data_IF_774115862176
#
_entry.id   IF_774115862176
#
_cell.length_a   1.000
_cell.length_b   1.000
_cell.length_c   1.000
_cell.angle_alpha   90.00
_cell.angle_beta   90.00
_cell.angle_gamma   90.00
#
_symmetry.space_group_name_H-M   'P 1'
#
loop_
_entity.id
_entity.type
_entity.pdbx_description
1 polymer ?
#
# COMPACT_ATOMS: atom_id res chain seq x y z
N UNK A 1 -5.40 19.46 -14.31
CA UNK A 1 -5.91 19.62 -12.79
C UNK A 1 -5.71 20.82 -11.80
N UNK A 2 -6.54 22.12 -11.30
CA UNK A 2 -6.03 22.64 -10.77
C UNK A 2 -5.74 22.58 -9.27
N UNK A 3 -4.94 22.93 -8.92
CA UNK A 3 -4.55 22.65 -7.22
C UNK A 3 -5.74 23.08 -6.17
N UNK A 4 -6.73 23.77 -6.68
CA UNK A 4 -8.41 24.01 -5.96
C UNK A 4 -8.75 22.79 -5.86
N UNK A 5 -9.09 22.27 -6.81
CA UNK A 5 -9.62 20.51 -6.70
C UNK A 5 -9.22 19.50 -5.75
N UNK A 6 -7.92 19.46 -5.63
CA UNK A 6 -6.81 18.72 -5.20
C UNK A 6 -7.18 19.03 -3.59
N UNK A 7 -6.74 20.83 -3.15
CA UNK A 7 -7.48 21.06 -1.74
C UNK A 7 -8.57 20.72 -1.06
N UNK A 8 -9.67 20.44 -2.72
CA UNK A 8 -11.13 20.14 -2.27
C UNK A 8 -10.82 18.80 -1.77
N UNK A 9 -10.27 17.73 -2.40
CA UNK A 9 -10.05 16.06 -1.92
C UNK A 9 -9.81 15.86 -0.81
N UNK A 10 -8.33 16.27 -0.41
CA UNK A 10 -7.31 16.80 0.66
C UNK A 10 -8.38 17.66 1.86
N UNK A 11 -9.40 18.27 1.68
CA UNK A 11 -10.18 18.45 3.08
C UNK A 11 -11.23 17.51 3.02
N UNK A 12 -11.80 16.49 2.38
CA UNK A 12 -12.93 15.71 2.34
C UNK A 12 -12.61 14.45 3.34
N UNK A 13 -10.81 14.32 2.54
CA UNK A 13 -10.03 13.20 3.29
C UNK A 13 -9.15 13.29 4.86
N UNK A 14 -9.07 14.64 5.03
CA UNK A 14 -8.38 15.55 6.30
C UNK A 14 -9.26 15.44 7.10
N UNK A 15 -10.55 15.67 6.78
CA UNK A 15 -11.95 15.96 7.93
C UNK A 15 -11.25 14.82 8.79
N UNK A 16 -10.81 15.64 10.28
CA UNK A 16 -10.98 15.36 11.44
C UNK A 16 -12.09 15.60 12.16
N UNK A 17 -12.70 14.28 12.53
CA UNK A 17 -14.05 13.68 12.99
C UNK A 17 -14.24 14.82 14.16
N UNK A 18 -15.39 15.57 13.25
CA UNK A 18 -16.71 16.91 13.92
C UNK A 18 -16.56 16.15 15.87
N UNK A 19 -16.37 17.66 16.37
CA UNK A 19 -16.75 17.07 17.55
C UNK A 19 -18.57 16.21 17.75
N UNK A 20 -18.22 15.77 18.56
CA UNK A 20 -19.44 14.18 18.57
C UNK A 20 -19.95 13.72 17.19
N UNK A 21 -18.86 13.40 16.57
CA UNK A 21 -18.89 11.94 15.12
C UNK A 21 -18.92 10.88 16.40
N UNK A 22 -19.20 10.11 15.95
CA UNK A 22 -19.32 8.26 16.93
C UNK A 22 -17.82 7.80 16.50
N UNK A 23 -16.77 7.65 16.88
CA UNK A 23 -15.64 6.49 16.55
C UNK A 23 -16.12 5.44 16.08
N UNK A 24 -16.25 5.14 14.89
CA UNK A 24 -16.66 3.03 14.49
C UNK A 24 -15.39 2.51 14.20
N UNK A 25 -13.62 3.31 13.73
CA UNK A 25 -12.74 2.81 12.78
C UNK A 25 -11.99 2.05 13.83
N UNK A 26 -11.43 1.03 13.61
CA UNK A 26 -9.99 0.61 14.54
C UNK A 26 -9.34 1.62 14.44
N UNK A 27 -8.06 1.34 15.01
CA UNK A 27 -6.69 2.19 14.84
C UNK A 27 -6.21 2.06 13.48
N UNK A 28 -6.15 0.75 12.85
CA UNK A 28 -5.60 0.01 11.97
C UNK A 28 -6.54 0.21 10.90
N UNK A 29 -7.98 0.50 10.60
CA UNK A 29 -8.58 0.71 9.81
C UNK A 29 -8.66 2.19 9.85
N UNK A 30 -8.25 3.23 10.88
CA UNK A 30 -8.00 4.29 10.32
C UNK A 30 -6.43 4.81 9.70
N UNK A 31 -5.68 3.68 9.75
CA UNK A 31 -4.61 3.85 9.29
C UNK A 31 -4.55 3.57 7.91
N UNK A 32 -5.27 2.78 7.21
CA UNK A 32 -5.73 2.26 6.20
C UNK A 32 -6.40 3.51 5.64
N UNK A 33 -7.68 3.66 5.95
CA UNK A 33 -8.24 5.02 5.19
C UNK A 33 -7.95 6.70 5.46
N UNK A 34 -7.33 6.73 6.24
CA UNK A 34 -6.71 8.38 6.26
C UNK A 34 -5.09 8.20 6.12
N UNK A 35 -4.08 7.57 7.13
CA UNK A 35 -2.98 7.89 7.17
C UNK A 35 -2.60 7.27 5.63
N UNK A 36 -2.77 6.31 4.88
CA UNK A 36 -3.06 5.52 4.01
C UNK A 36 -3.16 6.16 2.56
N UNK A 37 -4.04 6.47 2.35
CA UNK A 37 -5.31 7.73 1.69
C UNK A 37 -4.86 8.84 1.37
N UNK A 38 -4.30 9.58 2.58
CA UNK A 38 -3.22 10.71 2.61
C UNK A 38 -2.18 10.69 1.94
N UNK A 39 -1.47 9.89 2.28
CA UNK A 39 0.15 9.63 1.98
C UNK A 39 0.16 9.63 0.23
N UNK A 40 -1.03 8.49 -0.30
CA UNK A 40 -0.74 8.52 -1.40
C UNK A 40 -1.50 9.39 -2.28
N UNK A 41 -2.63 10.13 -2.04
CA UNK A 41 -2.80 11.48 -2.33
C UNK A 41 -1.74 12.38 -2.45
N UNK A 42 -0.87 12.57 -1.47
CA UNK A 42 0.49 13.72 -1.47
C UNK A 42 1.37 13.42 -2.23
N UNK A 43 1.39 11.90 -2.47
CA UNK A 43 2.60 10.95 -3.57
C UNK A 43 2.17 11.66 -5.12
N UNK A 44 0.88 11.39 -5.03
CA UNK A 44 0.31 11.52 -6.14
C UNK A 44 0.43 13.51 -6.86
N UNK A 45 0.32 13.90 -6.17
CA UNK A 45 0.98 15.58 -6.01
C UNK A 45 2.05 15.65 -6.42
N UNK A 46 2.69 14.99 -5.24
CA UNK A 46 4.24 14.94 -5.38
C UNK A 46 4.84 14.67 -6.86
N UNK A 47 4.39 13.79 -7.45
CA UNK A 47 5.23 13.49 -9.24
C UNK A 47 3.96 14.06 -10.04
N UNK A 48 3.26 14.71 -9.46
CA UNK A 48 2.03 15.77 -10.60
C UNK A 48 2.77 17.43 -10.57
N UNK A 49 3.87 16.96 -9.97
CA UNK A 49 4.45 18.97 -9.62
C UNK A 49 5.34 19.51 -10.25
N UNK A 50 5.09 19.82 -11.47
CA UNK A 50 5.56 20.49 -12.87
C UNK A 50 6.66 21.32 -11.90
N UNK A 51 6.27 21.98 -11.20
CA UNK A 51 6.60 23.79 -11.16
C UNK A 51 7.95 23.44 -10.70
N UNK A 52 7.88 22.29 -9.34
CA UNK A 52 9.43 22.03 -8.62
C UNK A 52 10.48 20.96 -9.95
N UNK A 53 9.67 20.05 -10.63
CA UNK A 53 10.91 19.11 -10.66
C UNK A 53 11.40 19.49 -12.64
N UNK A 54 10.49 20.60 -13.35
CA UNK A 54 10.96 21.13 -14.59
C UNK A 54 9.89 20.32 -15.28
N UNK A 55 10.47 20.17 -16.80
CA UNK A 55 9.95 19.81 -17.97
C UNK A 55 10.03 18.11 -16.89
N UNK A 56 9.17 16.68 -17.68
CA UNK A 56 9.33 15.42 -17.28
C UNK A 56 10.45 15.13 -17.75
N UNK A 57 10.91 15.21 -18.95
CA UNK A 57 11.69 15.00 -20.22
C UNK A 57 12.46 15.97 -20.46
N UNK A 58 13.95 15.54 -20.78
CA UNK A 58 14.53 16.68 -21.68
C UNK A 58 15.43 16.07 -22.82
N UNK A 59 15.30 15.74 -23.97
CA UNK A 59 15.85 15.08 -24.93
C UNK A 59 16.73 16.07 -26.07
N UNK A 60 18.00 15.49 -26.09
CA UNK A 60 19.54 16.25 -26.48
C UNK A 60 19.51 15.51 -27.82
N UNK A 61 18.89 16.22 -29.04
CA UNK A 61 19.20 16.01 -30.73
C UNK A 61 20.71 15.10 -31.27
N UNK A 62 21.32 14.57 -31.56
CA UNK A 62 22.55 14.14 -32.22
C UNK A 62 22.84 15.54 -33.66
N UNK A 63 24.01 16.36 -33.48
CA UNK A 63 24.52 17.09 -34.32
C UNK A 63 23.75 17.18 -35.75
N UNK A 64 24.18 16.02 -36.07
CA UNK A 64 24.01 16.04 -37.56
C UNK A 64 22.29 15.66 -38.27
N UNK A 65 21.12 15.55 -37.01
CA UNK A 65 19.50 15.51 -37.26
C UNK A 65 19.13 16.64 -36.70
N UNK A 66 19.46 17.55 -36.53
CA UNK A 66 18.95 18.93 -35.78
C UNK A 66 17.95 19.96 -36.61
N UNK A 67 17.00 18.60 -37.17
CA UNK A 67 15.55 19.25 -37.80
C UNK A 67 14.34 19.16 -36.93
N UNK A 68 14.43 19.08 -35.88
CA UNK A 68 13.30 18.84 -35.01
C UNK A 68 13.25 19.73 -33.51
N UNK A 69 12.38 21.20 -33.50
CA UNK A 69 12.09 21.83 -32.05
C UNK A 69 12.66 21.14 -30.99
N UNK A 70 13.22 21.12 -30.14
CA UNK A 70 12.86 20.74 -28.84
C UNK A 70 12.13 20.19 -28.21
N UNK A 71 11.24 21.62 -27.92
CA UNK A 71 9.65 20.90 -27.41
C UNK A 71 9.00 19.84 -28.13
N UNK A 72 8.54 20.02 -29.59
CA UNK A 72 8.51 18.47 -29.92
C UNK A 72 8.51 17.19 -30.17
N UNK A 73 10.31 17.26 -29.79
CA UNK A 73 10.69 16.07 -29.12
C UNK A 73 10.39 15.94 -27.88
N UNK A 74 11.00 16.56 -27.14
CA UNK A 74 10.27 16.79 -25.75
C UNK A 74 8.95 15.88 -25.36
N UNK A 75 7.93 16.51 -25.93
CA UNK A 75 6.74 16.40 -25.90
C UNK A 75 6.72 14.68 -26.66
N UNK A 76 6.68 14.55 -28.14
CA UNK A 76 6.64 13.30 -28.81
C UNK A 76 7.64 12.30 -27.30
N UNK A 77 8.60 12.37 -27.20
CA UNK A 77 9.20 11.37 -26.42
C UNK A 77 8.67 11.30 -25.37
N UNK A 78 7.91 11.70 -24.34
CA UNK A 78 7.13 11.80 -23.37
C UNK A 78 5.65 11.24 -23.67
N UNK A 79 5.29 11.69 -24.48
CA UNK A 79 4.00 10.56 -25.01
C UNK A 79 4.19 9.27 -25.64
N UNK A 80 5.12 9.35 -26.65
CA UNK A 80 6.02 7.76 -26.89
C UNK A 80 6.62 7.17 -25.70
N UNK A 81 6.60 5.89 -26.41
CA UNK A 81 7.64 5.04 -25.59
C UNK A 81 8.71 5.00 -25.46
N UNK A 82 10.01 5.37 -24.28
CA UNK A 82 11.24 5.54 -24.61
C UNK A 82 11.75 4.18 -24.07
N UNK A 83 12.97 3.94 -24.39
CA UNK A 83 13.82 2.69 -24.38
C UNK A 83 15.28 2.83 -23.79
N UNK A 84 15.76 1.54 -22.79
CA UNK A 84 16.94 1.59 -22.81
C UNK A 84 17.43 0.19 -23.22
N UNK A 85 18.93 0.37 -23.97
CA UNK A 85 19.37 -0.50 -24.37
C UNK A 85 19.65 -1.65 -23.26
N UNK A 86 19.63 -2.97 -22.93
CA UNK A 86 20.48 -3.36 -21.96
C UNK A 86 21.62 -4.63 -22.56
N UNK A 87 23.02 -4.88 -22.52
CA UNK A 87 24.03 -5.46 -23.17
C UNK A 87 23.84 -6.30 -21.93
N UNK A 88 23.72 -7.52 -22.29
CA UNK A 88 24.21 -8.75 -21.40
C UNK A 88 25.63 -8.18 -21.40
N UNK A 89 26.29 -8.25 -19.84
CA UNK A 89 27.36 -8.92 -19.88
C UNK A 89 28.32 -9.50 -20.00
N UNK A 90 28.90 -9.64 -21.22
CA UNK A 90 29.98 -10.69 -21.58
C UNK A 90 30.38 -11.42 -20.55
N UNK A 91 30.20 -13.14 -20.80
CA UNK A 91 29.68 -13.77 -19.29
C UNK A 91 31.69 -13.71 -19.19
N UNK A 92 31.78 -12.99 -17.92
CA UNK A 92 33.63 -12.90 -17.34
C UNK A 92 33.79 -14.33 -17.56
N UNK A 93 34.85 -14.57 -18.86
CA UNK A 93 35.23 -15.95 -19.28
C UNK A 93 34.92 -17.07 -18.58
N UNK A 94 33.56 -17.76 -18.47
CA UNK A 94 33.37 -19.01 -17.39
C UNK A 94 34.61 -19.49 -17.39
N UNK A 95 35.41 -19.67 -15.94
CA UNK A 95 36.60 -20.23 -15.69
C UNK A 95 36.89 -21.85 -16.68
N UNK A 96 37.59 -21.88 -17.87
CA UNK A 96 37.61 -22.23 -18.05
C UNK A 96 37.19 -24.15 -18.02
N UNK A 97 36.63 -24.62 -18.93
CA UNK A 97 35.66 -25.79 -18.17
C UNK A 97 36.54 -26.66 -17.26
N UNK A 98 35.40 -27.50 -16.54
CA UNK A 98 36.27 -28.59 -15.90
C UNK A 98 36.49 -29.25 -16.82
N UNK A 99 37.93 -30.33 -16.96
CA UNK A 99 38.52 -30.77 -17.89
C UNK A 99 37.16 -32.51 -18.29
N UNK A 100 35.98 -32.12 -17.77
CA UNK A 100 35.26 -33.50 -18.20
C UNK A 100 33.63 -32.83 -18.33
N UNK A 101 33.30 -32.58 -19.09
CA UNK A 101 32.23 -31.47 -19.30
C UNK A 101 31.94 -31.47 -21.25
N UNK A 102 31.05 -32.48 -21.42
CA UNK A 102 30.61 -32.69 -22.84
C UNK A 102 30.23 -30.98 -23.71
N UNK A 103 30.25 -31.00 -24.72
CA UNK A 103 29.87 -29.98 -25.25
C UNK A 103 28.61 -30.13 -25.98
N UNK A 104 27.82 -29.37 -26.15
CA UNK A 104 26.29 -29.54 -26.84
C UNK A 104 25.89 -28.06 -27.28
N UNK A 105 26.30 -27.69 -27.79
CA UNK A 105 25.97 -26.21 -28.83
C UNK A 105 25.13 -26.45 -30.06
N UNK A 106 23.91 -26.15 -30.05
CA UNK A 106 22.89 -26.12 -30.95
C UNK A 106 22.93 -25.04 -31.50
N UNK A 107 23.73 -24.79 -31.99
CA UNK A 107 23.83 -23.75 -33.22
C UNK A 107 23.01 -24.31 -34.31
N UNK A 108 21.74 -24.50 -34.78
CA UNK A 108 21.25 -24.56 -36.43
C UNK A 108 21.85 -24.08 -37.45
N UNK A 109 23.03 -24.28 -37.96
CA UNK A 109 23.75 -24.38 -38.60
C UNK A 109 22.91 -24.78 -40.44
N UNK A 110 22.25 -23.88 -41.31
CA UNK A 110 21.53 -23.87 -41.85
C UNK A 110 22.52 -24.03 -43.29
N UNK A 111 22.33 -24.84 -44.20
CA UNK A 111 22.91 -25.40 -45.35
C UNK A 111 23.83 -24.35 -46.27
N UNK A 112 24.69 -24.55 -46.53
CA UNK A 112 25.48 -23.31 -47.28
C UNK A 112 24.87 -22.98 -48.57
N UNK A 113 23.91 -23.70 -49.35
CA UNK A 113 23.32 -22.98 -50.42
C UNK A 113 22.16 -22.30 -50.12
N UNK A 114 21.24 -22.30 -48.82
CA UNK A 114 20.66 -20.96 -48.83
C UNK A 114 20.54 -19.73 -48.20
N UNK A 115 22.31 -19.81 -48.02
CA UNK A 115 22.47 -17.74 -47.20
C UNK A 115 22.38 -17.02 -48.25
N UNK A 116 22.11 -17.50 -49.87
CA UNK A 116 21.81 -16.49 -50.46
C UNK A 116 19.98 -16.07 -50.70
N UNK A 117 19.57 -16.52 -50.00
CA UNK A 117 17.94 -16.38 -50.34
C UNK A 117 17.27 -15.84 -49.09
N UNK A 118 17.92 -15.30 -48.54
CA UNK A 118 17.39 -14.82 -47.25
C UNK A 118 17.67 -13.28 -47.06
N UNK A 119 18.63 -12.77 -48.18
CA UNK A 119 19.03 -11.05 -48.51
C UNK A 119 18.09 -10.65 -49.23
N UNK A 120 16.79 -11.21 -49.53
CA UNK A 120 15.87 -10.03 -50.03
C UNK A 120 14.14 -10.25 -49.95
N UNK A 121 14.04 -10.77 -48.08
CA UNK A 121 13.24 -10.24 -47.93
C UNK A 121 13.11 -10.03 -46.37
N UNK A 122 13.01 -8.55 -46.37
CA UNK A 122 13.31 -7.67 -44.96
C UNK A 122 13.65 -6.66 -45.13
N UNK A 123 13.85 -5.98 -46.24
CA UNK A 123 14.02 -4.11 -46.20
C UNK A 123 12.78 -3.41 -45.95
N UNK A 124 11.74 -3.86 -45.09
CA UNK A 124 10.87 -3.11 -44.72
C UNK A 124 11.24 -2.17 -43.22
N UNK A 125 11.75 -0.72 -43.53
CA UNK A 125 12.17 -0.01 -42.23
C UNK A 125 11.27 0.17 -41.40
N UNK A 126 10.21 -0.73 -41.22
CA UNK A 126 9.12 -0.76 -39.93
C UNK A 126 9.92 -1.31 -38.97
N UNK A 127 10.79 -2.44 -39.05
CA UNK A 127 11.10 -3.86 -38.65
C UNK A 127 12.30 -3.75 -37.46
N UNK A 128 13.30 -2.83 -38.04
CA UNK A 128 14.17 -2.85 -37.33
C UNK A 128 14.67 -2.50 -35.51
N UNK A 129 13.28 -1.83 -34.75
CA UNK A 129 13.64 -2.66 -33.10
C UNK A 129 13.21 -3.77 -33.07
N UNK A 130 14.21 -4.76 -32.58
CA UNK A 130 13.89 -6.12 -32.41
C UNK A 130 12.39 -6.31 -31.66
N UNK A 131 11.63 -7.15 -32.21
CA UNK A 131 10.19 -7.05 -30.86
C UNK A 131 10.66 -7.59 -29.53
N UNK A 132 9.51 -6.94 -28.98
CA UNK A 132 9.76 -6.74 -27.48
C UNK A 132 10.20 -8.24 -27.19
N UNK A 133 11.68 -8.19 -26.05
CA UNK A 133 11.96 -9.50 -25.33
C UNK A 133 12.92 -10.11 -26.43
N UNK A 134 13.12 -9.29 -27.66
CA UNK A 134 14.05 -10.87 -28.84
C UNK A 134 15.47 -9.10 -28.92
N UNK A 135 16.71 -10.48 -28.32
CA UNK A 135 18.32 -9.85 -28.33
C UNK A 135 18.17 -9.54 -29.68
N UNK A 136 19.12 -8.85 -29.41
CA UNK A 136 19.86 -8.54 -31.12
C UNK A 136 20.81 -9.45 -31.26
N UNK A 137 21.90 -9.83 -32.66
CA UNK A 137 23.00 -10.81 -32.43
C UNK A 137 24.11 -10.59 -31.66
N UNK A 138 24.30 -9.25 -30.98
CA UNK A 138 25.36 -8.94 -29.84
C UNK A 138 24.33 -9.34 -28.62
N UNK A 139 23.05 -9.82 -28.08
CA UNK A 139 22.65 -9.87 -27.30
C UNK A 139 22.30 -8.81 -26.53
N UNK A 140 21.77 -7.90 -27.33
CA UNK A 140 21.20 -6.44 -26.30
C UNK A 140 19.66 -6.97 -26.31
N UNK A 141 18.71 -6.53 -25.34
CA UNK A 141 18.11 -6.32 -25.23
C UNK A 141 17.30 -4.87 -25.28
N UNK A 142 15.96 -4.45 -25.91
CA UNK A 142 15.73 -2.98 -25.44
C UNK A 142 14.17 -3.17 -24.54
N UNK A 143 14.60 -2.46 -24.03
CA UNK A 143 13.03 -2.36 -22.91
C UNK A 143 12.43 -0.88 -23.14
N UNK A 144 11.29 -0.93 -22.85
CA UNK A 144 10.70 0.32 -23.30
C UNK A 144 10.19 0.92 -21.94
N UNK A 145 9.70 2.15 -21.54
CA UNK A 145 9.37 2.82 -20.51
C UNK A 145 8.51 3.56 -20.77
N UNK A 146 7.22 3.54 -20.31
CA UNK A 146 6.30 4.07 -20.55
C UNK A 146 5.07 4.91 -19.39
N UNK A 147 5.21 3.58 -18.28
CA UNK A 147 4.04 3.44 -17.04
C UNK A 147 4.17 5.02 -16.36
N UNK A 148 5.21 6.08 -16.33
CA UNK A 148 5.01 7.01 -15.83
C UNK A 148 3.86 8.37 -16.06
N UNK A 149 3.44 7.90 -17.60
CA UNK A 149 1.56 8.63 -18.18
C UNK A 149 0.88 8.29 -16.62
N UNK A 150 0.72 6.54 -16.42
CA UNK A 150 -0.08 6.69 -15.62
C UNK A 150 0.35 6.59 -14.07
N UNK A 151 1.52 6.75 -13.63
CA UNK A 151 2.02 6.56 -12.46
C UNK A 151 0.56 7.84 -11.21
N UNK A 152 0.53 8.53 -11.48
CA UNK A 152 -0.59 9.78 -10.87
C UNK A 152 -1.89 9.29 -10.84
N UNK A 153 -2.13 8.78 -12.15
CA UNK A 153 -3.52 8.33 -12.11
C UNK A 153 -3.96 6.75 -11.29
N UNK A 154 -2.62 5.88 -11.17
CA UNK A 154 -2.88 4.74 -10.47
C UNK A 154 -2.80 5.50 -8.83
N UNK A 155 -1.87 6.26 -8.36
CA UNK A 155 -1.77 6.49 -6.91
C UNK A 155 -3.45 7.34 -6.62
N UNK A 156 -3.29 7.88 -6.91
CA UNK A 156 -4.86 8.67 -7.28
C UNK A 156 -5.82 7.47 -6.94
N UNK A 157 -6.15 6.44 -7.78
CA UNK A 157 -7.25 5.57 -7.61
C UNK A 157 -6.93 4.39 -6.30
N UNK A 158 -5.30 4.35 -6.04
CA UNK A 158 -5.25 3.83 -5.09
C UNK A 158 -6.10 4.37 -3.75
N UNK A 159 -5.09 5.46 -3.88
CA UNK A 159 -5.99 6.21 -2.31
C UNK A 159 -7.68 6.14 -2.48
N UNK A 160 -8.76 6.22 -3.07
CA UNK A 160 -10.11 5.56 -2.86
C UNK A 160 -9.85 4.11 -2.95
N UNK A 161 -9.62 3.03 -3.14
CA UNK A 161 -9.72 2.06 -2.90
C UNK A 161 -8.98 1.88 -1.31
N UNK A 162 -8.09 2.40 -0.75
CA UNK A 162 -8.05 2.28 0.45
C UNK A 162 -9.17 2.96 1.60
N UNK A 163 -9.89 3.93 1.16
CA UNK A 163 -11.56 4.34 1.58
C UNK A 163 -12.29 3.01 1.63
N UNK A 164 -12.03 2.31 0.11
CA UNK A 164 -13.51 1.46 -0.04
C UNK A 164 -13.76 0.60 1.35
N UNK A 165 -12.86 -0.09 2.01
CA UNK A 165 -13.21 -1.10 3.25
C UNK A 165 -14.16 -0.11 4.61
N UNK A 166 -13.39 1.11 4.54
CA UNK A 166 -13.75 2.09 5.89
C UNK A 166 -15.39 2.32 5.61
N UNK A 167 -15.12 2.70 4.22
CA UNK A 167 -17.00 2.79 3.33
C UNK A 167 -17.26 2.11 3.23
N UNK A 168 -17.46 0.40 3.05
CA UNK A 168 -18.39 -0.62 3.19
C UNK A 168 -18.46 -1.10 4.96
N UNK A 169 -17.84 -0.97 5.98
CA UNK A 169 -17.98 -0.76 7.11
C UNK A 169 -19.10 0.20 7.36
N UNK A 170 -19.12 1.13 7.06
CA UNK A 170 -19.83 2.62 7.67
C UNK A 170 -21.67 2.21 6.61
N UNK A 171 -21.58 1.64 5.60
CA UNK A 171 -22.90 1.59 4.83
C UNK A 171 -23.59 0.37 5.89
N UNK A 172 -22.48 -1.02 6.43
CA UNK A 172 -23.17 -1.73 7.12
C UNK A 172 -23.41 -1.87 8.35
N UNK A 173 -22.93 -0.94 9.09
CA UNK A 173 -23.31 -0.50 10.34
C UNK A 173 -24.64 0.25 10.97
N UNK A 174 -24.81 0.72 9.61
CA UNK A 174 -26.54 1.47 9.79
C UNK A 174 -26.85 2.15 10.52
N UNK A 175 -25.50 2.84 11.28
CA UNK A 175 -26.09 4.03 12.28
C UNK A 175 -26.50 3.59 13.77
N UNK A 176 -26.42 2.21 13.93
CA UNK A 176 -26.57 1.92 15.12
C UNK A 176 -26.21 2.02 16.42
N UNK A 177 -24.79 2.20 16.54
CA UNK A 177 -23.78 2.80 17.54
C UNK A 177 -24.42 4.22 17.73
N UNK A 178 -24.78 4.88 16.64
CA UNK A 178 -24.88 6.47 16.76
C UNK A 178 -26.36 6.57 17.60
N UNK A 179 -27.19 5.37 17.17
CA UNK A 179 -28.87 5.77 17.50
C UNK A 179 -28.87 5.48 18.79
N UNK A 180 -27.68 4.44 19.41
CA UNK A 180 -27.52 3.59 21.04
C UNK A 180 -27.04 5.02 21.71
N UNK A 181 -26.53 6.18 21.14
CA UNK A 181 -25.76 6.88 21.96
C UNK A 181 -26.13 8.34 21.76
N UNK A 182 -27.09 8.89 20.78
CA UNK A 182 -27.97 10.03 21.44
C UNK A 182 -28.91 10.04 21.99
N UNK A 183 -29.38 9.01 22.31
CA UNK A 183 -29.76 9.09 24.09
C UNK A 183 -29.39 8.80 24.98
N UNK A 184 -27.46 9.08 25.31
CA UNK A 184 -26.97 9.67 26.24
C UNK A 184 -26.77 10.62 25.84
N UNK A 185 -26.40 11.26 24.91
CA UNK A 185 -25.77 12.49 24.22
C UNK A 185 -26.02 14.08 24.52
N UNK A 186 -27.81 14.11 24.78
CA UNK A 186 -28.53 14.69 24.92
C UNK A 186 -28.34 16.15 26.28
N UNK A 187 -27.34 15.10 27.33
CA UNK A 187 -27.76 15.94 28.53
C UNK A 187 -26.39 16.15 29.34
N UNK A 188 -25.53 16.73 28.05
CA UNK A 188 -23.95 17.31 28.71
C UNK A 188 -23.51 17.92 29.89
N UNK A 189 -24.99 18.63 30.67
CA UNK A 189 -25.27 19.41 31.30
C UNK A 189 -26.42 19.14 32.75
N UNK A 190 -26.71 17.77 32.39
CA UNK A 190 -27.37 17.31 33.38
C UNK A 190 -26.51 16.62 35.15
N UNK A 191 -27.59 16.41 36.33
CA UNK A 191 -27.19 16.05 37.34
C UNK A 191 -26.93 14.54 37.45
N UNK A 192 -26.61 13.93 38.66
CA UNK A 192 -25.72 12.34 38.35
C UNK A 192 -27.14 11.70 38.22
N UNK A 193 -27.99 11.86 38.75
CA UNK A 193 -29.08 11.12 38.89
C UNK A 193 -29.92 10.54 37.67
N UNK A 194 -29.76 11.89 36.53
CA UNK A 194 -30.24 11.42 35.27
C UNK A 194 -29.81 10.92 34.66
N UNK A 195 -28.30 10.94 34.64
CA UNK A 195 -27.17 10.19 33.95
C UNK A 195 -27.31 8.81 34.02
N UNK A 196 -27.73 8.34 35.39
CA UNK A 196 -28.06 6.91 35.63
C UNK A 196 -29.13 6.58 35.43
N UNK A 197 -30.53 7.37 34.76
CA UNK A 197 -31.11 6.59 34.21
C UNK A 197 -31.10 6.71 32.81
N UNK A 198 -30.63 7.03 31.70
CA UNK A 198 -30.17 6.99 30.69
C UNK A 198 -29.20 5.87 30.62
N UNK A 199 -28.32 5.24 31.87
CA UNK A 199 -27.32 4.36 31.52
C UNK A 199 -28.41 3.07 31.50
N UNK A 200 -29.32 3.20 32.69
CA UNK A 200 -30.34 1.83 32.84
C UNK A 200 -31.27 1.74 31.48
N UNK A 201 -31.40 3.20 30.59
CA UNK A 201 -32.68 2.78 29.93
C UNK A 201 -31.68 2.00 28.55
N UNK A 202 -30.11 2.34 28.49
CA UNK A 202 -29.17 1.96 27.55
C UNK A 202 -29.11 -0.21 27.54
N UNK A 203 -28.94 0.17 29.34
CA UNK A 203 -28.80 -1.01 29.79
C UNK A 203 -30.15 -2.34 29.43
N UNK A 204 -31.41 -1.59 29.47
CA UNK A 204 -32.65 -2.60 28.63
C UNK A 204 -32.51 -2.62 27.35
N UNK A 205 -32.24 -1.59 26.59
CA UNK A 205 -32.24 -1.71 25.15
C UNK A 205 -30.86 -2.55 24.47
N UNK A 206 -29.66 -2.54 25.83
CA UNK A 206 -28.96 -3.71 25.27
C UNK A 206 -29.62 -5.09 25.14
N UNK A 207 -30.08 -5.27 26.61
CA UNK A 207 -30.71 -6.42 27.10
C UNK A 207 -31.75 -6.88 26.31
N UNK A 208 -32.65 -6.04 25.55
CA UNK A 208 -33.87 -6.46 24.66
C UNK A 208 -33.48 -7.14 23.00
N UNK A 209 -31.89 -6.83 22.63
CA UNK A 209 -31.37 -6.90 21.65
C UNK A 209 -30.02 -7.84 21.49
N UNK A 210 -29.90 -8.57 22.79
CA UNK A 210 -29.33 -9.38 23.16
C UNK A 210 -29.37 -10.74 22.03
N UNK A 211 -27.67 -11.22 21.76
CA UNK A 211 -27.59 -12.23 20.99
C UNK A 211 -27.72 -11.55 19.07
N UNK A 212 -28.68 -10.62 18.69
CA UNK A 212 -29.02 -10.11 17.77
C UNK A 212 -27.95 -9.64 16.67
N UNK A 213 -26.85 -9.17 17.66
CA UNK A 213 -26.30 -8.31 16.78
C UNK A 213 -24.79 -9.30 16.49
N UNK A 214 -24.84 -10.83 15.84
CA UNK A 214 -24.07 -11.15 15.11
C UNK A 214 -23.83 -11.25 13.39
N UNK A 215 -24.64 -11.14 12.69
CA UNK A 215 -24.76 -11.14 11.39
C UNK A 215 -23.57 -8.99 11.44
N UNK A 216 -24.28 -8.48 12.67
CA UNK A 216 -23.61 -6.69 12.32
C UNK A 216 -22.22 -7.04 12.88
N UNK A 217 -21.69 -7.77 13.39
CA UNK A 217 -20.65 -8.10 13.75
C UNK A 217 -19.77 -8.67 13.06
N UNK A 218 -20.15 -9.86 11.87
CA UNK A 218 -19.29 -10.29 10.73
C UNK A 218 -18.63 -9.62 9.78
N UNK A 219 -20.17 -8.23 10.01
CA UNK A 219 -19.12 -6.96 8.83
C UNK A 219 -18.16 -6.42 9.31
N UNK A 220 -18.06 -6.22 10.61
CA UNK A 220 -16.85 -5.72 11.53
C UNK A 220 -15.80 -6.47 10.86
N UNK A 221 -15.60 -7.45 10.72
CA UNK A 221 -14.31 -8.43 10.85
C UNK A 221 -13.83 -8.90 9.24
N UNK A 222 -15.23 -9.03 8.50
CA UNK A 222 -15.03 -8.74 7.33
C UNK A 222 -13.92 -7.51 7.17
N UNK A 223 -14.13 -6.47 7.08
CA UNK A 223 -13.59 -5.27 7.02
C UNK A 223 -11.83 -5.63 6.95
N UNK A 224 -11.63 -5.85 8.21
CA UNK A 224 -9.79 -6.63 8.72
C UNK A 224 -9.38 -7.26 7.36
N UNK A 225 -10.08 -8.48 6.99
CA UNK A 225 -9.73 -9.23 5.92
C UNK A 225 -9.82 -8.30 4.57
N UNK A 226 -10.89 -7.36 4.45
CA UNK A 226 -10.80 -6.45 3.38
C UNK A 226 -9.99 -5.41 2.84
N UNK A 227 -9.29 -5.11 4.41
CA UNK A 227 -7.89 -4.22 4.83
C UNK A 227 -6.91 -4.70 3.86
N UNK A 228 -6.70 -6.20 4.47
CA UNK A 228 -5.71 -7.10 3.99
C UNK A 228 -5.83 -7.43 2.56
N UNK A 229 -6.50 -8.00 1.98
CA UNK A 229 -7.28 -7.62 0.79
C UNK A 229 -6.60 -6.78 -0.49
N UNK A 230 -6.75 -5.51 0.28
CA UNK A 230 -6.62 -3.90 -0.41
C UNK A 230 -5.11 -3.72 -0.91
N UNK A 231 -4.52 -4.04 0.20
CA UNK A 231 -3.21 -3.69 0.28
C UNK A 231 -2.43 -4.82 -0.13
N UNK A 232 -2.75 -6.10 -0.68
CA UNK A 232 -2.29 -6.81 -1.64
C UNK A 232 -2.90 -6.42 -2.88
N UNK A 233 -3.73 -6.38 -3.29
CA UNK A 233 -3.98 -6.17 -4.27
C UNK A 233 -3.66 -4.30 -5.06
N UNK A 234 -3.57 -3.56 -4.00
CA UNK A 234 -2.51 -2.53 -4.52
C UNK A 234 -1.29 -2.48 -4.72
N UNK A 235 -0.38 -3.66 -3.88
CA UNK A 235 0.47 -3.75 -4.55
C UNK A 235 0.99 -4.38 -5.65
N UNK A 236 0.23 -5.59 -6.09
CA UNK A 236 -0.38 -6.37 -7.36
C UNK A 236 -0.14 -5.66 -8.46
N UNK A 237 -1.28 -4.67 -8.14
CA UNK A 237 -1.27 -3.46 -9.00
C UNK A 237 -0.26 -2.35 -9.29
N UNK A 238 0.81 -2.40 -8.52
CA UNK A 238 2.23 -1.91 -8.70
C UNK A 238 3.28 -2.62 -9.01
N UNK A 239 2.88 -3.66 -8.71
CA UNK A 239 3.81 -4.80 -9.90
C UNK A 239 3.30 -5.07 -11.27
N UNK A 240 2.06 -4.64 -12.03
CA UNK A 240 1.86 -5.05 -13.27
C UNK A 240 2.29 -3.78 -13.68
N UNK A 241 1.97 -2.52 -13.12
CA UNK A 241 2.47 -1.37 -13.70
C UNK A 241 3.95 -1.37 -13.53
N UNK A 242 4.85 -1.75 -13.02
CA UNK A 242 6.58 -1.87 -13.25
C UNK A 242 7.17 -2.84 -14.24
N UNK A 243 6.04 -3.84 -14.53
CA UNK A 243 6.10 -5.01 -15.38
C UNK A 243 6.53 -6.33 -14.66
N UNK A 244 6.13 -6.53 -13.20
CA UNK A 244 6.78 -7.82 -12.56
C UNK A 244 7.86 -7.55 -11.47
N UNK A 245 8.06 -6.53 -11.52
CA UNK A 245 9.34 -5.53 -10.65
C UNK A 245 9.21 -4.55 -9.97
N UNK A 246 7.99 -5.02 -8.92
CA UNK A 246 7.77 -4.08 -7.81
C UNK A 246 8.34 -4.59 -6.65
N UNK A 247 7.89 -5.96 -6.52
CA UNK A 247 8.42 -6.83 -5.29
C UNK A 247 10.17 -6.98 -5.13
N UNK A 248 10.02 -7.43 -6.20
CA UNK A 248 11.95 -7.55 -7.02
C UNK A 248 12.74 -6.21 -6.27
N UNK A 249 12.32 -5.38 -6.89
CA UNK A 249 12.77 -4.12 -6.66
C UNK A 249 12.79 -3.73 -5.44
N UNK A 250 12.08 -3.80 -3.91
CA UNK A 250 12.05 -3.38 -3.19
C UNK A 250 13.05 -4.48 -2.01
N UNK A 251 12.88 -5.63 -2.43
CA UNK A 251 13.97 -6.59 -1.83
C UNK A 251 15.64 -6.06 -2.03
N UNK A 252 15.82 -6.12 -3.48
CA UNK A 252 17.26 -5.54 -4.27
C UNK A 252 17.72 -4.16 -3.65
N UNK A 253 16.63 -3.23 -3.21
CA UNK A 253 17.59 -1.58 -2.43
C UNK A 253 17.38 -1.90 -1.04
N UNK A 254 16.84 -3.22 -0.27
CA UNK A 254 17.22 -3.37 0.95
C UNK A 254 18.43 -4.37 1.19
N UNK A 255 18.33 -5.30 0.30
CA UNK A 255 19.54 -6.07 0.37
C UNK A 255 20.56 -5.16 0.22
N UNK A 256 20.61 -3.69 -0.65
CA UNK A 256 22.13 -3.03 -1.80
C UNK A 256 22.03 -2.07 -0.33
N UNK A 257 20.86 -1.79 0.49
CA UNK A 257 21.23 -0.75 1.78
C UNK A 257 22.70 -1.31 2.46
N UNK A 258 23.38 -0.20 2.81
CA UNK A 258 24.88 -0.04 3.18
C UNK A 258 25.27 -1.18 4.70
N UNK A 259 24.86 -2.32 4.54
CA UNK A 259 25.16 -2.80 5.90
C UNK A 259 26.88 -2.22 5.97
N UNK A 260 26.64 -1.37 6.92
CA UNK A 260 27.50 -0.67 7.68
C UNK A 260 28.54 -0.21 6.76
N UNK A 261 29.29 1.00 7.10
CA UNK A 261 30.65 1.84 6.35
C UNK A 261 31.70 0.47 6.32
N UNK A 262 31.71 -0.06 5.18
CA UNK A 262 33.25 -0.26 4.96
C UNK A 262 34.15 0.77 5.30
N UNK A 263 34.92 0.60 6.00
CA UNK A 263 36.36 1.29 6.99
C UNK A 263 37.30 2.27 5.35
N UNK A 264 37.03 3.54 5.43
CA UNK A 264 37.80 4.25 4.32
C UNK A 264 38.93 3.98 3.93
N UNK A 265 39.03 3.20 2.79
CA UNK A 265 40.31 2.61 1.96
C UNK A 265 41.25 4.15 1.90
N UNK A 266 42.39 3.99 2.15
CA UNK A 266 43.36 4.70 2.93
C UNK A 266 43.70 5.18 1.13
N UNK A 267 43.91 6.70 0.80
CA UNK A 267 44.43 7.45 -0.04
C UNK A 267 46.04 6.85 -0.97
N UNK A 268 45.42 6.21 -1.71
CA UNK A 268 46.84 5.17 -2.80
C UNK A 268 47.59 6.79 -3.37
N UNK A 269 48.80 7.14 -2.57
CA UNK A 269 49.30 8.16 -2.99
C UNK A 269 50.62 7.72 -4.28
N UNK A 270 50.18 8.65 -5.42
CA UNK A 270 50.32 8.36 -6.79
C UNK A 270 51.94 8.73 -6.59
N UNK A 271 52.52 7.71 -6.93
CA UNK A 271 54.16 8.17 -6.70
C UNK A 271 54.92 8.00 -8.05
N UNK A 272 55.14 9.01 -8.69
CA UNK A 272 55.06 9.14 -9.90
C UNK A 272 56.22 8.53 -10.59
N UNK A 273 56.30 7.35 -11.22
CA UNK A 273 57.53 6.19 -12.22
C UNK A 273 58.32 7.43 -12.68
N UNK A 274 59.46 6.94 -12.65
CA UNK A 274 60.81 7.83 -12.94
C UNK A 274 60.58 7.22 -15.09
N UNK A 275 60.97 8.63 -15.44
CA UNK A 275 61.21 8.28 -16.72
C UNK A 275 62.25 7.84 -17.16
N UNK A 276 62.48 6.53 -17.90
CA UNK A 276 63.62 5.94 -18.29
C UNK A 276 63.62 6.51 -20.11
N UNK A 277 64.20 6.22 -20.44
CA UNK A 277 64.40 6.79 -22.27
C UNK A 277 64.90 5.89 -22.89
N UNK A 278 64.17 5.64 -24.21
CA UNK A 278 64.06 4.87 -25.15
C UNK A 278 65.42 4.88 -25.81
N UNK A 279 65.59 3.70 -26.50
CA UNK A 279 64.97 2.56 -27.45
C UNK A 279 65.90 1.26 -27.24
N UNK A 280 64.83 -0.01 -27.83
CA UNK A 280 65.55 -0.75 -28.79
C UNK A 280 63.67 -1.42 -29.39
N UNK A 281 64.31 -1.50 -30.64
CA UNK A 281 62.79 -2.22 -31.63
C UNK A 281 62.99 -3.64 -31.26
N UNK A 282 61.49 -4.05 -31.07
CA UNK A 282 61.21 -5.23 -31.53
C UNK A 282 59.83 -5.63 -32.04
N UNK A 283 59.75 -6.57 -33.27
CA UNK A 283 58.78 -6.07 -34.30
C UNK A 283 57.32 -6.74 -33.72
N UNK A 284 56.23 -6.26 -34.68
CA UNK A 284 54.73 -6.18 -33.91
C UNK A 284 54.40 -7.47 -33.93
N UNK A 285 54.03 -8.48 -33.03
CA UNK A 285 53.08 -9.44 -33.06
C UNK A 285 51.94 -9.37 -31.72
N UNK A 286 50.66 -9.20 -31.60
CA UNK A 286 49.26 -8.64 -30.76
C UNK A 286 49.32 -7.74 -30.87
N UNK A 287 49.11 -6.82 -31.82
CA UNK A 287 47.86 -5.74 -31.67
C UNK A 287 46.76 -6.31 -30.56
N UNK A 288 46.91 -6.57 -29.35
CA UNK A 288 45.37 -6.29 -28.74
C UNK A 288 44.96 -4.80 -29.18
N UNK A 289 43.78 -4.55 -29.93
CA UNK A 289 43.40 -3.11 -29.43
C UNK A 289 42.85 -2.87 -28.58
N UNK A 290 43.72 -1.47 -28.11
CA UNK A 290 43.07 -0.82 -26.92
C UNK A 290 41.98 -0.62 -26.44
N UNK A 291 41.57 -1.37 -25.65
CA UNK A 291 40.28 -1.44 -24.95
C UNK A 291 39.56 0.33 -25.14
N UNK A 292 38.54 0.53 -25.80
CA UNK A 292 37.92 2.27 -25.82
C UNK A 292 38.42 2.51 -24.43
N UNK A 293 38.75 3.77 -23.88
CA UNK A 293 38.70 3.92 -22.56
C UNK A 293 37.53 4.33 -21.82
N UNK A 294 36.99 4.13 -22.66
CA UNK A 294 35.33 4.01 -22.19
C UNK A 294 34.23 3.03 -21.61
N UNK A 295 35.03 1.93 -21.94
CA UNK A 295 34.76 0.55 -21.30
C UNK A 295 35.03 0.25 -20.11
N UNK A 296 34.40 1.37 -19.33
CA UNK A 296 33.83 1.15 -17.22
C UNK A 296 33.32 -0.34 -17.47
N UNK A 297 34.14 -1.72 -16.82
CA UNK A 297 33.24 -2.80 -16.44
C UNK A 297 31.83 -1.95 -15.47
N UNK A 298 30.62 -1.88 -16.31
CA UNK A 298 29.54 -1.22 -16.05
C UNK A 298 29.79 -1.89 -14.38
N UNK A 299 29.03 -1.15 -13.90
CA UNK A 299 28.94 -1.78 -11.97
C UNK A 299 27.88 -2.71 -12.38
N UNK A 300 27.84 -3.43 -11.22
CA UNK A 300 26.79 -4.73 -11.02
C UNK A 300 25.29 -3.39 -10.84
N UNK A 301 24.73 -3.85 -11.98
CA UNK A 301 23.76 -3.13 -12.24
C UNK A 301 22.22 -2.23 -11.00
N UNK A 302 22.77 -0.99 -10.77
CA UNK A 302 22.03 -0.82 -9.64
C UNK A 302 20.63 -1.45 -10.21
N UNK A 303 19.32 -2.01 -8.85
CA UNK A 303 18.31 -2.73 -9.78
C UNK A 303 17.58 -1.20 -9.67
N UNK A 304 17.99 0.04 -9.30
CA UNK A 304 17.44 1.37 -9.13
C UNK A 304 17.37 1.84 -10.59
N UNK A 305 18.79 1.74 -11.20
CA UNK A 305 18.34 1.97 -12.65
C UNK A 305 17.82 1.07 -13.50
N UNK A 306 17.63 -0.37 -13.11
CA UNK A 306 17.14 -1.21 -14.20
C UNK A 306 15.79 -1.29 -14.24
N UNK A 307 15.09 0.00 -13.10
CA UNK A 307 13.66 -0.13 -13.05
C UNK A 307 13.48 1.51 -13.73
N UNK A 308 13.80 2.22 -12.91
CA UNK A 308 14.26 3.41 -12.99
C UNK A 308 15.18 4.60 -13.93
N UNK A 309 15.13 4.31 -15.32
CA UNK A 309 16.20 4.60 -15.71
C UNK A 309 16.52 6.14 -15.73
N UNK A 310 17.81 6.67 -15.48
CA UNK A 310 17.51 7.92 -15.40
C UNK A 310 18.07 8.83 -17.06
N UNK A 311 18.36 7.78 -17.52
CA UNK A 311 18.50 7.77 -19.23
C UNK A 311 17.98 7.08 -20.28
N UNK A 312 17.24 7.55 -21.14
CA UNK A 312 16.86 6.73 -22.68
C UNK A 312 16.88 7.28 -23.60
N UNK A 313 16.65 6.12 -24.73
CA UNK A 313 16.85 6.64 -26.24
C UNK A 313 15.49 6.86 -26.59
N UNK A 314 14.68 7.85 -27.25
CA UNK A 314 13.96 7.91 -28.28
C UNK A 314 13.95 8.07 -29.82
N UNK A 315 12.82 7.78 -30.20
CA UNK A 315 13.07 7.61 -31.70
C UNK A 315 11.96 8.09 -32.63
N UNK A 316 12.52 9.56 -33.02
CA UNK A 316 11.36 10.12 -33.60
C UNK A 316 11.37 9.75 -35.23
N UNK A 317 9.96 9.77 -35.49
CA UNK A 317 9.79 9.60 -36.82
C UNK A 317 9.43 11.21 -37.80
N UNK A 318 9.93 11.26 -38.28
CA UNK A 318 9.66 12.60 -39.39
C UNK A 318 9.35 12.51 -40.75
N UNK A 319 7.94 12.32 -41.26
CA UNK A 319 7.85 12.25 -43.11
C UNK A 319 8.57 13.52 -44.18
N UNK A 320 9.65 13.10 -44.67
CA UNK A 320 10.18 13.62 -45.65
C UNK A 320 8.71 14.69 -46.74
N UNK A 321 8.98 15.41 -47.82
CA UNK A 321 8.18 15.78 -48.63
C UNK A 321 8.35 14.46 -49.33
N UNK A 322 9.45 13.35 -50.14
CA UNK A 322 9.03 12.25 -50.67
C UNK A 322 8.32 11.08 -50.22
N UNK A 323 7.78 11.27 -49.34
CA UNK A 323 7.12 10.04 -48.52
C UNK A 323 7.91 8.98 -47.54
N UNK A 324 8.96 9.51 -47.84
CA UNK A 324 10.32 8.53 -47.10
C UNK A 324 10.18 8.81 -45.58
N UNK A 325 10.44 8.03 -44.42
CA UNK A 325 10.49 7.90 -42.96
C UNK A 325 12.03 8.32 -42.86
N UNK A 326 12.33 9.64 -42.12
CA UNK A 326 13.25 10.10 -41.61
C UNK A 326 13.51 9.90 -40.20
N UNK A 327 14.55 8.95 -39.76
CA UNK A 327 14.80 8.62 -38.10
C UNK A 327 15.46 9.93 -37.49
N UNK A 328 15.24 10.07 -36.50
CA UNK A 328 15.95 10.87 -35.67
C UNK A 328 15.80 10.35 -34.33
N UNK A 329 17.33 10.41 -34.13
CA UNK A 329 17.58 9.79 -32.50
C UNK A 329 17.89 10.96 -31.64
N UNK A 330 16.81 10.48 -30.47
CA UNK A 330 17.53 11.30 -29.35
C UNK A 330 17.70 10.90 -28.08
N UNK A 331 18.85 11.20 -27.07
CA UNK A 331 18.92 10.73 -25.86
C UNK A 331 18.28 11.49 -25.20
N UNK A 332 17.59 11.13 -23.86
CA UNK A 332 16.08 11.77 -23.07
C UNK A 332 16.71 11.28 -21.87
N UNK A 333 16.78 12.44 -20.90
CA UNK A 333 17.01 12.27 -19.45
C UNK A 333 15.52 12.54 -18.67
N UNK A 334 15.46 11.05 -18.17
CA UNK A 334 13.93 11.30 -16.79
C UNK A 334 14.18 11.98 -15.98
N UNK A 335 14.47 13.01 -15.67
CA UNK A 335 14.69 13.82 -14.37
C UNK A 335 12.91 13.21 -13.98
N UNK A 336 11.92 12.50 -13.90
CA UNK A 336 11.10 12.66 -12.99
C UNK A 336 11.35 10.89 -12.07
N UNK A 337 12.22 10.13 -12.91
CA UNK A 337 12.62 8.63 -12.18
C UNK A 337 13.81 8.90 -11.35
N UNK A 338 14.08 10.13 -10.93
CA UNK A 338 15.40 10.54 -9.31
C UNK A 338 13.62 10.63 -8.63
N UNK A 339 12.74 11.26 -8.44
CA UNK A 339 11.54 11.02 -7.59
C UNK A 339 11.12 9.76 -7.31
N UNK A 340 10.71 9.08 -8.71
CA UNK A 340 9.91 7.98 -8.65
C UNK A 340 10.62 6.88 -7.87
N UNK A 341 11.70 6.87 -8.22
CA UNK A 341 12.79 5.64 -7.37
C UNK A 341 12.64 5.90 -6.07
N UNK A 342 12.34 7.18 -5.27
CA UNK A 342 12.54 7.03 -3.79
C UNK A 342 10.71 6.99 -3.60
N UNK A 343 9.73 7.49 -4.50
CA UNK A 343 7.81 7.41 -4.33
C UNK A 343 8.11 5.78 -3.65
N UNK A 344 8.33 4.96 -5.14
CA UNK A 344 8.13 3.59 -4.94
C UNK A 344 9.07 2.68 -4.13
N UNK A 345 10.22 2.92 -3.55
CA UNK A 345 10.36 2.44 -2.26
C UNK A 345 10.29 2.63 -1.20
N UNK A 346 9.78 3.60 -1.08
CA UNK A 346 8.67 4.33 0.56
C UNK A 346 7.55 3.66 0.29
N UNK A 347 6.93 3.55 -0.91
CA UNK A 347 5.65 3.31 -0.77
C UNK A 347 5.18 1.34 -1.02
N UNK A 348 6.98 0.96 -1.25
CA UNK A 348 7.08 -0.53 -0.84
C UNK A 348 6.93 -1.20 0.55
N UNK A 349 7.91 -0.26 1.47
CA UNK A 349 8.54 -0.05 2.76
C UNK A 349 6.79 0.19 3.41
N UNK A 350 6.07 0.67 3.03
CA UNK A 350 4.72 1.63 3.63
C UNK A 350 4.05 0.33 3.79
N UNK A 351 3.36 -0.81 2.37
CA UNK A 351 2.88 -1.54 2.11
C UNK A 351 3.25 -2.78 2.53
N UNK A 352 4.51 -3.51 2.50
CA UNK A 352 4.81 -4.21 3.34
C UNK A 352 4.71 -4.33 4.87
N UNK A 353 5.07 -3.33 5.50
CA UNK A 353 4.35 -2.73 7.07
C UNK A 353 2.93 -3.13 6.99
N UNK A 354 2.31 -2.10 5.84
CA UNK A 354 0.66 -2.41 6.39
C UNK A 354 0.12 -3.81 6.01
N UNK A 355 0.62 -4.63 5.30
CA UNK A 355 0.57 -6.14 4.71
C UNK A 355 1.07 -6.61 6.44
N UNK A 356 2.25 -6.76 6.81
CA UNK A 356 2.57 -7.59 7.66
C UNK A 356 1.54 -7.31 9.04
N UNK A 357 1.19 -6.12 9.53
CA UNK A 357 0.24 -5.00 10.45
C UNK A 357 -1.40 -5.84 10.21
N UNK A 358 -1.74 -5.59 9.42
CA UNK A 358 -3.14 -6.13 8.77
C UNK A 358 -3.45 -7.60 8.79
N UNK A 359 -2.33 -9.16 8.45
CA UNK A 359 -1.72 -10.32 9.01
C UNK A 359 -2.33 -10.50 10.24
N UNK A 360 -1.06 -9.63 10.95
CA UNK A 360 -1.14 -10.52 12.56
C UNK A 360 -2.79 -9.83 12.78
N UNK A 361 -3.77 -9.07 12.78
CA UNK A 361 -4.70 -8.61 13.04
C UNK A 361 -5.58 -9.87 12.21
N UNK A 362 -5.56 -9.67 11.87
CA UNK A 362 -6.42 -11.18 11.17
C UNK A 362 -6.15 -12.29 11.13
N UNK A 363 -4.87 -12.43 11.67
CA UNK A 363 -4.59 -14.18 12.27
C UNK A 363 -5.08 -13.78 13.62
N UNK A 364 -5.12 -12.58 14.55
CA UNK A 364 -5.08 -12.36 16.21
C UNK A 364 -6.48 -12.44 16.39
N UNK A 365 -7.41 -12.09 15.09
CA UNK A 365 -8.53 -11.94 14.91
C UNK A 365 -9.69 -13.68 14.94
N UNK A 366 -9.09 -14.12 13.74
CA UNK A 366 -9.26 -15.25 13.38
C UNK A 366 -8.99 -16.62 14.48
N UNK A 367 -7.53 -16.44 15.17
CA UNK A 367 -7.61 -17.28 16.41
C UNK A 367 -8.31 -16.82 17.99
N UNK A 368 -8.87 -15.69 17.93
CA UNK A 368 -9.83 -15.42 18.93
C UNK A 368 -11.15 -15.72 18.19
N UNK A 369 -11.92 -16.22 17.37
CA UNK A 369 -12.97 -16.90 16.67
C UNK A 369 -12.50 -18.29 17.37
N UNK A 370 -12.01 -18.77 16.84
CA UNK A 370 -11.53 -20.28 16.56
C UNK A 370 -11.55 -20.54 18.57
N UNK A 371 -10.70 -19.84 19.32
CA UNK A 371 -11.25 -20.09 20.58
C UNK A 371 -11.94 -20.18 21.01
N UNK A 372 -12.39 -19.05 20.67
CA UNK A 372 -14.01 -18.58 21.78
C UNK A 372 -15.33 -19.86 20.48
N UNK A 373 -15.00 -20.74 19.59
CA UNK A 373 -15.79 -21.56 19.04
C UNK A 373 -15.38 -22.85 19.29
N UNK A 374 -14.46 -23.28 19.41
CA UNK A 374 -13.41 -24.45 20.53
C UNK A 374 -14.32 -24.14 21.62
N UNK A 375 -14.06 -23.53 22.57
CA UNK A 375 -14.49 -23.43 23.89
C UNK A 375 -16.31 -23.32 24.20
N UNK A 376 -17.07 -22.61 23.24
CA UNK A 376 -18.40 -22.54 23.39
C UNK A 376 -18.74 -23.92 23.41
N UNK A 377 -17.85 -24.88 22.58
CA UNK A 377 -18.65 -26.30 22.49
C UNK A 377 -18.16 -27.30 23.85
N UNK A 378 -17.39 -26.93 24.69
CA UNK A 378 -16.61 -26.85 25.68
C UNK A 378 -17.72 -26.38 26.86
N UNK A 379 -18.75 -27.13 27.56
CA UNK A 379 -19.39 -26.54 28.17
C UNK A 379 -18.86 -26.01 29.73
N UNK A 380 -18.01 -26.42 30.33
CA UNK A 380 -17.25 -26.73 31.54
C UNK A 380 -15.92 -25.88 31.39
N UNK A 381 -15.43 -25.19 30.49
CA UNK A 381 -14.15 -24.75 30.84
C UNK A 381 -13.46 -23.12 30.39
N UNK A 382 -14.91 -22.42 30.01
CA UNK A 382 -14.57 -21.06 29.16
C UNK A 382 -14.73 -20.00 29.80
N UNK A 383 -15.12 -19.55 30.55
CA UNK A 383 -15.30 -18.40 31.42
C UNK A 383 -13.73 -17.69 31.42
N UNK A 384 -12.22 -18.33 31.21
CA UNK A 384 -11.56 -17.49 31.60
C UNK A 384 -10.84 -17.19 29.91
N UNK A 385 -11.56 -18.08 29.10
CA UNK A 385 -11.08 -17.77 27.69
C UNK A 385 -12.38 -16.57 26.90
N UNK A 386 -13.18 -16.68 27.59
CA UNK A 386 -14.07 -15.58 27.04
C UNK A 386 -13.82 -14.11 27.83
N UNK A 387 -13.07 -14.23 28.84
CA UNK A 387 -12.57 -13.06 29.72
C UNK A 387 -11.17 -12.48 28.85
N UNK A 388 -10.52 -13.48 28.07
CA UNK A 388 -9.28 -13.36 27.65
C UNK A 388 -9.94 -12.43 25.97
N UNK A 389 -10.51 -13.33 25.60
CA UNK A 389 -11.10 -12.60 24.42
C UNK A 389 -11.72 -11.08 24.48
N UNK A 390 -12.63 -11.00 25.50
CA UNK A 390 -12.51 -9.39 25.74
C UNK A 390 -11.51 -8.35 25.95
N UNK A 391 -10.46 -9.19 26.29
CA UNK A 391 -9.14 -8.54 26.54
C UNK A 391 -7.85 -8.32 24.96
N UNK A 392 -8.36 -9.23 24.45
CA UNK A 392 -7.60 -9.50 22.97
C UNK A 392 -8.35 -8.19 22.00
N UNK A 393 -9.45 -7.98 22.04
CA UNK A 393 -10.16 -7.12 21.67
C UNK A 393 -10.75 -5.81 22.32
N UNK A 394 -9.61 -5.51 23.22
CA UNK A 394 -9.07 -4.31 23.93
C UNK A 394 -10.52 -3.35 24.49
N UNK A 395 -11.03 -4.30 25.27
CA UNK A 395 -12.20 -3.79 26.01
C UNK A 395 -11.65 -3.39 27.67
N UNK A 396 -12.07 -1.91 27.99
CA UNK A 396 -11.53 -1.27 29.43
C UNK A 396 -11.24 -2.66 30.24
N UNK A 397 -10.58 -2.44 31.51
CA UNK A 397 -10.77 -3.18 32.85
C UNK A 397 -11.79 -3.75 33.17
N UNK A 398 -12.70 -4.42 33.50
CA UNK A 398 -13.43 -4.01 34.52
C UNK A 398 -13.65 -5.30 35.83
N UNK A 399 -14.36 -4.97 36.74
CA UNK A 399 -14.30 -6.31 37.92
C UNK A 399 -14.69 -7.42 37.53
N UNK A 400 -13.91 -8.62 37.80
CA UNK A 400 -13.93 -10.03 37.75
C UNK A 400 -15.53 -10.45 37.54
N UNK A 401 -16.17 -10.03 38.77
CA UNK A 401 -17.45 -10.82 38.59
C UNK A 401 -18.21 -10.16 37.42
N UNK A 402 -18.22 -8.88 37.47
CA UNK A 402 -19.08 -8.58 36.07
C UNK A 402 -18.80 -8.73 34.82
N UNK A 403 -17.04 -9.00 34.36
CA UNK A 403 -17.09 -9.73 33.22
C UNK A 403 -17.44 -11.22 33.26
N UNK A 404 -17.26 -12.09 34.02
CA UNK A 404 -18.31 -13.27 34.30
C UNK A 404 -19.57 -13.29 34.12
N UNK A 405 -20.11 -12.33 34.74
CA UNK A 405 -21.59 -12.40 33.47
C UNK A 405 -21.50 -12.35 32.67
N UNK A 406 -21.23 -11.47 32.50
CA UNK A 406 -21.53 -11.04 30.66
C UNK A 406 -20.78 -11.93 29.95
N UNK A 407 -19.54 -12.29 30.10
CA UNK A 407 -19.35 -13.74 29.54
C UNK A 407 -20.13 -14.59 29.49
N UNK A 408 -20.96 -15.26 30.52
CA UNK A 408 -21.67 -16.40 30.51
C UNK A 408 -23.17 -15.84 29.55
N UNK A 409 -23.23 -14.67 29.12
CA UNK A 409 -24.87 -14.29 28.44
C UNK A 409 -24.70 -13.73 27.07
N UNK A 410 -23.22 -13.16 26.92
CA UNK A 410 -23.03 -12.21 25.56
C UNK A 410 -22.20 -13.40 24.51
N UNK A 411 -23.10 -13.01 23.21
CA UNK A 411 -22.47 -13.59 22.38
C UNK A 411 -21.31 -12.88 21.28
N UNK A 412 -20.86 -13.45 20.56
CA UNK A 412 -19.09 -12.28 20.01
C UNK A 412 -20.32 -11.52 19.35
N UNK A 413 -20.48 -10.87 18.66
CA UNK A 413 -21.58 -9.74 18.44
C UNK A 413 -21.81 -8.54 19.20
N UNK A 414 -22.70 -9.08 20.74
CA UNK A 414 -23.12 -8.25 21.87
C UNK A 414 -21.66 -7.53 22.52
N UNK A 415 -20.35 -8.74 22.61
CA UNK A 415 -19.39 -7.90 23.11
C UNK A 415 -18.62 -7.07 22.36
N UNK A 416 -18.64 -7.38 20.69
CA UNK A 416 -18.39 -6.14 20.02
C UNK A 416 -18.94 -5.03 19.69
N UNK A 417 -20.53 -5.01 20.22
CA UNK A 417 -21.43 -3.44 20.19
C UNK A 417 -20.97 -2.99 21.41
N UNK A 418 -20.77 -3.51 22.65
CA UNK A 418 -20.32 -3.01 23.88
C UNK A 418 -19.09 -2.56 23.94
N UNK A 419 -18.02 -3.23 23.08
CA UNK A 419 -16.58 -2.17 22.92
C UNK A 419 -16.88 -1.16 21.83
N UNK A 420 -17.73 -1.07 21.18
CA UNK A 420 -18.14 -0.31 20.37
C UNK A 420 -18.61 1.05 21.02
N UNK A 421 -19.48 0.64 21.95
CA UNK A 421 -19.95 1.98 22.93
C UNK A 421 -19.08 2.43 24.00
N UNK A 422 -18.45 1.46 24.19
CA UNK A 422 -16.95 1.53 25.57
C UNK A 422 -16.08 2.71 24.58
N UNK A 423 -16.23 2.31 23.40
CA UNK A 423 -14.58 3.17 22.61
C UNK A 423 -15.49 4.60 22.50
N UNK A 424 -16.53 4.89 22.56
CA UNK A 424 -17.54 6.41 22.54
C UNK A 424 -18.03 7.18 23.49
N UNK A 425 -17.53 5.69 24.85
CA UNK A 425 -18.00 6.89 26.24
C UNK A 425 -16.75 6.89 27.31
N UNK A 426 -16.96 7.94 27.96
CA UNK A 426 -15.68 7.64 29.13
C UNK A 426 -15.93 6.92 30.16
N UNK A 427 -14.58 6.42 30.30
CA UNK A 427 -14.51 4.98 31.68
C UNK A 427 -15.29 4.87 32.48
N UNK A 428 -15.34 5.54 32.71
CA UNK A 428 -16.38 5.66 33.77
C UNK A 428 -18.14 5.17 33.55
N UNK A 429 -18.57 5.82 32.90
CA UNK A 429 -19.80 5.83 32.31
C UNK A 429 -20.23 4.05 31.65
N UNK A 430 -19.03 3.57 31.21
CA UNK A 430 -19.06 2.61 30.63
C UNK A 430 -19.00 1.45 31.42
N UNK A 431 -18.36 1.65 32.75
CA UNK A 431 -18.39 0.67 34.16
C UNK A 431 -19.83 1.06 34.63
N UNK A 432 -20.30 2.07 34.66
CA UNK A 432 -21.59 2.21 35.60
C UNK A 432 -22.46 1.38 34.32
N UNK A 433 -22.47 1.23 32.92
CA UNK A 433 -23.31 0.56 32.16
C UNK A 433 -22.95 -0.74 32.09
N UNK A 434 -21.80 -1.58 32.46
CA UNK A 434 -21.44 -2.62 31.73
C UNK A 434 -22.01 -3.47 33.23
N UNK A 435 -21.70 -2.46 34.83
CA UNK A 435 -22.22 -3.32 36.21
C UNK A 435 -24.55 -3.12 35.94
N UNK A 436 -24.87 -2.27 35.09
CA UNK A 436 -26.37 -2.31 35.13
C UNK A 436 -26.45 -3.37 34.31
N UNK A 437 -25.90 -3.54 33.16
CA UNK A 437 -25.86 -4.56 32.22
C UNK A 437 -25.74 -6.35 32.88
N UNK A 438 -25.16 -6.26 34.13
CA UNK A 438 -24.80 -7.31 34.59
C UNK A 438 -25.53 -7.97 35.89
N UNK A 439 -26.27 -6.51 36.17
CA UNK A 439 -27.41 -6.64 37.31
C UNK A 439 -28.47 -7.35 36.06
N UNK A 440 -29.03 -6.84 35.39
CA UNK A 440 -30.03 -7.29 34.55
C UNK A 440 -29.60 -8.88 34.02
N UNK A 441 -28.77 -9.28 33.80
CA UNK A 441 -28.56 -10.76 33.26
C UNK A 441 -27.97 -11.49 34.33
N UNK A 442 -28.24 -10.98 35.54
CA UNK A 442 -27.69 -11.90 36.66
C UNK A 442 -28.82 -12.34 37.59
N UNK A 443 -28.94 -13.90 37.86
CA UNK A 443 -29.85 -14.43 38.29
C UNK A 443 -30.88 -13.45 39.07
N UNK A 444 -32.06 -13.35 38.88
CA UNK A 444 -32.87 -12.34 39.93
C UNK A 444 -32.98 -12.46 41.57
N UNK A 445 -31.71 -11.73 41.69
CA UNK A 445 -32.27 -11.31 43.34
C UNK A 445 -33.52 -10.86 43.41
N UNK A 446 -34.54 -11.27 43.71
CA UNK A 446 -35.43 -10.77 44.15
C UNK A 446 -35.27 -9.37 44.85
N UNK A 447 -36.15 -8.18 44.08
CA UNK A 447 -36.00 -7.08 44.34
C UNK A 447 -35.16 -6.70 45.44
N UNK A 448 -33.78 -6.10 45.51
CA UNK A 448 -33.02 -5.50 46.25
C UNK A 448 -33.78 -4.41 47.22
N UNK A 449 -34.06 -4.61 48.13
CA UNK A 449 -34.92 -3.69 48.92
C UNK A 449 -34.23 -2.40 48.79
N UNK A 450 -35.46 -1.23 48.53
CA UNK A 450 -34.96 0.26 48.06
C UNK A 450 -33.99 0.43 49.05
N UNK A 451 -33.18 1.40 48.25
CA UNK A 451 -32.25 2.26 49.20
C UNK A 451 -32.84 2.84 50.19
N UNK A 452 -32.72 3.19 51.01
CA UNK A 452 -33.24 3.47 52.35
C UNK A 452 -34.16 5.03 52.24
N UNK A 453 -35.92 4.43 52.44
CA UNK A 453 -36.56 5.52 52.62
C UNK A 453 -35.86 6.89 53.24
N UNK A 454 -35.08 7.61 52.94
CA UNK A 454 -35.02 8.98 53.66
C UNK A 454 -36.39 9.04 53.94
N UNK A 455 -36.99 10.18 55.51
CA UNK A 455 -38.35 10.27 55.58
C UNK A 455 -39.10 10.70 54.57
N UNK A 456 -40.61 10.19 54.36
CA UNK A 456 -41.46 10.78 53.67
C UNK A 456 -41.48 12.63 53.57
N UNK A 457 -41.89 12.94 52.02
CA UNK A 457 -42.02 13.68 51.95
C UNK A 457 -43.19 13.93 50.87
N UNK A 458 -44.42 14.30 50.64
CA UNK A 458 -45.29 14.24 50.05
C UNK A 458 -45.40 14.31 48.76
N UNK A 459 -46.60 13.39 48.43
CA UNK A 459 -47.59 13.93 46.98
C UNK A 459 -47.11 14.84 45.84
N UNK A 460 -46.84 14.30 44.87
CA UNK A 460 -47.41 14.16 43.50
C UNK A 460 -47.32 13.58 42.64
N UNK A 461 -48.86 13.67 42.04
CA UNK A 461 -49.48 12.56 41.21
C UNK A 461 -48.15 13.15 39.56
N UNK A 462 -47.67 11.65 39.44
CA UNK A 462 -47.24 11.86 37.36
C UNK A 462 -48.54 10.89 36.83
N UNK A 463 -48.86 11.82 35.74
CA UNK A 463 -49.62 11.41 34.67
C UNK A 463 -49.51 9.78 33.68
N UNK A 464 -50.40 9.64 33.06
CA UNK A 464 -49.93 8.02 32.62
C UNK A 464 -49.43 8.14 31.41
N UNK A 465 -48.31 7.19 30.70
CA UNK A 465 -48.15 6.68 29.98
C UNK A 465 -48.59 7.34 28.03
N UNK A 466 -47.33 7.74 27.51
CA UNK A 466 -47.69 8.09 26.05
C UNK A 466 -46.88 6.98 25.12
N UNK A 467 -47.28 6.12 24.67
CA UNK A 467 -47.67 5.17 23.48
C UNK A 467 -46.52 4.80 22.61
N UNK A 468 -45.82 3.93 22.13
CA UNK A 468 -45.06 4.11 21.09
C UNK A 468 -45.72 3.99 19.69
N UNK A 469 -44.95 4.17 18.74
CA UNK A 469 -45.15 3.99 17.29
C UNK A 469 -46.10 4.13 16.56
N UNK A 470 -46.15 5.24 15.81
CA UNK A 470 -46.90 4.89 14.32
C UNK A 470 -45.79 5.26 13.14
N UNK A 471 -45.85 4.22 12.54
CA UNK A 471 -44.62 4.24 11.37
C UNK A 471 -46.00 4.69 10.24
N UNK A 472 -45.70 5.58 9.23
CA UNK A 472 -45.95 5.65 7.70
C UNK A 472 -45.05 6.47 7.22
N UNK A 473 -45.06 5.68 6.37
CA UNK A 473 -44.38 6.26 4.36
C UNK A 473 -43.42 7.19 4.48
#
# INVERSE_FOLDING_TARGET
MTMLAVFGALRGVVRTNAPGEVHLSSVWSALHHRLTAILLLFLMLLVSARQYLGEPVQCVQQKDDAGVPESVMNTYCFIATTYTVVRPRPAAAAPAASPWGRTGTVRGALHPGLQGLVQNLGDDPALDDPAPGVADEQGASIRRHAYYQWVPLVLGMQAVLFAAPYMFWTLWEGGLVAGALRGLRLQEVVAADKRLGQVRLLARYFHGTLNSHTVWAVGYWAVEVLNLCNVVLNALALDALLGGRFFSYGMQVLAAAPAAPAAPAHPQLLVPRRLDPYPHWEPAAALHRPADPLDHPEDPADPMEAVFPKLTKCTFFKYGPSGSIQRHDALCVMALNVVNEKVFVLLWVWFAMLAAASLLIVVRTCAAMAAYACTRRSASRNRLTLWLFGRLLGLPPLSVGVSETLAGHLNVGDWLFLLLLAKNMPRVVYRSLANEIAIVLGPNRGPTAPPNKGPAEDGKELDPLVPLVEVTT
#
